data_IF_246525887581
#
_entry.id   IF_246525887581
#
_cell.length_a   1.000
_cell.length_b   1.000
_cell.length_c   1.000
_cell.angle_alpha   90.00
_cell.angle_beta   90.00
_cell.angle_gamma   90.00
#
_symmetry.space_group_name_H-M   'P 1'
#
loop_
_entity.id
_entity.type
_entity.pdbx_description
1 polymer ?
#
# COMPACT_ATOMS: atom_id res chain seq x y z
N UNK A 1 28.33 -0.98 -12.23
CA UNK A 1 27.33 -1.43 -11.73
C UNK A 1 26.06 -0.58 -12.56
N UNK A 2 25.53 -1.24 -13.58
CA UNK A 2 24.45 -0.47 -14.34
C UNK A 2 23.13 -0.07 -13.32
N UNK A 3 22.93 1.06 -13.36
CA UNK A 3 21.93 1.33 -12.48
C UNK A 3 20.49 0.98 -13.09
N UNK A 4 19.42 0.36 -12.32
CA UNK A 4 18.19 0.58 -12.20
C UNK A 4 17.21 1.91 -13.47
N UNK A 5 17.88 2.82 -14.20
CA UNK A 5 17.77 3.64 -14.77
C UNK A 5 17.96 3.59 -16.28
N UNK A 6 18.66 3.07 -16.84
CA UNK A 6 18.68 2.65 -18.05
C UNK A 6 18.63 1.64 -19.41
N UNK A 7 17.54 1.00 -19.08
CA UNK A 7 17.06 0.08 -20.25
C UNK A 7 15.34 0.35 -19.91
N UNK A 8 15.21 0.73 -21.27
CA UNK A 8 13.85 0.77 -21.29
C UNK A 8 12.89 -0.79 -21.80
N UNK A 9 14.32 -1.50 -22.22
CA UNK A 9 13.40 -3.29 -22.65
C UNK A 9 13.93 -3.87 -21.25
N UNK A 10 13.93 -3.39 -19.63
CA UNK A 10 13.49 -3.83 -18.32
C UNK A 10 12.80 -3.40 -18.04
N UNK A 11 11.76 -1.86 -18.31
CA UNK A 11 10.50 -1.71 -17.66
C UNK A 11 9.88 -1.93 -17.66
N UNK A 12 9.23 -3.37 -18.16
CA UNK A 12 8.08 -4.45 -17.73
C UNK A 12 8.70 -5.00 -16.52
N UNK A 13 9.22 -5.66 -16.31
CA UNK A 13 10.13 -6.83 -15.02
C UNK A 13 10.52 -5.17 -14.15
N UNK A 14 10.47 -4.07 -14.19
CA UNK A 14 10.99 -2.58 -13.32
C UNK A 14 9.44 -2.48 -12.71
N UNK A 15 8.62 -1.77 -13.33
CA UNK A 15 7.10 -2.43 -13.38
C UNK A 15 6.64 -3.04 -12.66
N UNK A 16 6.71 -4.56 -13.20
CA UNK A 16 6.28 -5.56 -12.48
C UNK A 16 6.58 -5.89 -10.68
N UNK A 17 8.28 -5.60 -10.80
CA UNK A 17 8.71 -5.98 -9.23
C UNK A 17 8.57 -4.81 -8.22
N UNK A 18 8.14 -3.26 -8.94
CA UNK A 18 7.35 -2.17 -8.23
C UNK A 18 6.10 -2.62 -7.86
N UNK A 19 5.16 -3.29 -8.48
CA UNK A 19 3.89 -3.67 -8.17
C UNK A 19 4.17 -4.30 -6.70
N UNK A 20 4.64 -5.32 -7.41
CA UNK A 20 5.09 -6.82 -6.27
C UNK A 20 5.51 -5.99 -4.77
N UNK A 21 6.27 -4.99 -4.44
CA UNK A 21 6.96 -4.71 -3.71
C UNK A 21 5.83 -4.08 -2.98
N UNK A 22 5.01 -2.85 -3.64
CA UNK A 22 3.65 -2.38 -2.96
C UNK A 22 2.68 -3.21 -2.71
N UNK A 23 2.52 -4.44 -3.12
CA UNK A 23 1.41 -4.95 -2.78
C UNK A 23 1.82 -5.75 -1.48
N UNK A 24 3.47 -6.52 -1.34
CA UNK A 24 4.13 -6.65 -0.17
C UNK A 24 3.92 -5.81 0.76
N UNK A 25 3.82 -3.89 0.65
CA UNK A 25 3.52 -3.29 1.69
C UNK A 25 2.17 -3.24 2.21
N UNK A 26 0.90 -2.99 1.31
CA UNK A 26 -0.10 -3.36 1.37
C UNK A 26 -0.57 -4.63 2.43
N UNK A 27 -0.38 -5.72 1.83
CA UNK A 27 -0.44 -6.71 2.76
C UNK A 27 0.25 -7.03 4.16
N UNK A 28 1.15 -6.37 4.37
CA UNK A 28 1.99 -6.25 5.61
C UNK A 28 1.20 -5.32 6.35
N UNK A 29 0.85 -4.11 5.87
CA UNK A 29 0.41 -3.42 6.75
C UNK A 29 -1.41 -4.19 7.11
N UNK A 30 -1.78 -4.23 6.09
CA UNK A 30 -3.67 -4.73 6.32
C UNK A 30 -3.38 -5.87 7.91
N UNK A 31 -2.11 -7.05 7.48
CA UNK A 31 -1.92 -8.11 8.19
C UNK A 31 -1.72 -7.63 9.79
N UNK A 32 -1.06 -6.55 9.81
CA UNK A 32 -0.58 -6.43 11.09
C UNK A 32 -1.65 -5.35 11.90
N UNK A 33 -2.47 -4.80 10.68
CA UNK A 33 -3.62 -4.37 11.60
C UNK A 33 -4.48 -5.09 12.38
N UNK A 34 -5.09 -6.35 11.29
CA UNK A 34 -6.14 -7.32 11.79
C UNK A 34 -5.92 -7.86 12.98
N UNK A 35 -4.03 -8.05 12.84
CA UNK A 35 -3.29 -8.96 14.06
C UNK A 35 -3.55 -8.00 15.31
N UNK A 36 -3.58 -6.51 15.22
CA UNK A 36 -3.42 -5.82 16.17
C UNK A 36 -4.57 -5.85 16.56
N UNK A 37 -6.01 -5.65 15.94
CA UNK A 37 -7.45 -5.91 16.07
C UNK A 37 -7.73 -6.96 16.86
N UNK A 38 -7.35 -7.72 16.50
CA UNK A 38 -7.76 -9.22 17.81
C UNK A 38 -7.38 -9.05 18.91
N UNK A 39 -6.75 -7.93 19.72
CA UNK A 39 -5.82 -7.65 20.70
C UNK A 39 -6.76 -6.58 21.70
N UNK A 40 -7.04 -6.02 22.96
CA UNK A 40 -7.65 -4.93 23.46
C UNK A 40 -6.46 -4.04 23.03
N UNK A 41 -7.08 -2.64 22.71
CA UNK A 41 -6.10 -1.79 22.39
C UNK A 41 -5.42 -1.25 23.01
N UNK A 42 -5.46 -1.41 24.51
CA UNK A 42 -4.58 -0.63 25.88
C UNK A 42 -3.61 -2.17 26.24
N UNK A 43 -3.32 -3.02 25.51
CA UNK A 43 -2.56 -4.36 25.36
C UNK A 43 -1.28 -4.40 25.16
N UNK A 44 -0.27 -4.57 25.81
CA UNK A 44 1.43 -4.78 25.71
C UNK A 44 1.23 -5.47 23.89
N UNK A 45 0.71 -6.54 23.98
CA UNK A 45 0.16 -7.01 22.61
C UNK A 45 -0.29 -5.87 21.33
N UNK A 46 -0.64 -5.42 21.39
CA UNK A 46 -1.86 -4.58 20.46
C UNK A 46 -0.43 -3.60 20.21
N UNK A 47 -0.35 -2.91 21.44
CA UNK A 47 1.16 -1.92 21.31
C UNK A 47 2.53 -2.54 20.63
N UNK A 48 2.73 -3.59 20.88
CA UNK A 48 3.46 -4.32 20.24
C UNK A 48 3.78 -4.41 18.67
N UNK A 49 2.60 -4.76 18.23
CA UNK A 49 2.20 -4.91 16.72
C UNK A 49 2.35 -3.78 16.08
N UNK A 50 1.39 -2.91 16.53
CA UNK A 50 1.67 -1.55 15.69
C UNK A 50 2.74 -0.59 16.11
N UNK A 51 3.60 -1.29 16.91
CA UNK A 51 5.34 -0.77 16.93
C UNK A 51 5.84 -1.31 15.92
N UNK A 52 5.37 -2.74 15.65
CA UNK A 52 6.09 -3.21 14.00
C UNK A 52 5.78 -2.73 13.10
N UNK A 53 4.36 -2.56 13.08
CA UNK A 53 4.12 -1.68 12.24
C UNK A 53 4.71 -0.35 11.61
N UNK A 54 4.88 0.30 12.32
CA UNK A 54 5.23 1.83 12.32
C UNK A 54 6.58 1.98 12.51
N UNK A 55 7.77 0.66 13.02
CA UNK A 55 8.73 0.42 12.56
C UNK A 55 8.93 0.06 10.96
N UNK A 56 8.26 -0.53 10.31
CA UNK A 56 8.79 -1.18 9.19
C UNK A 56 8.29 0.24 8.28
N UNK A 57 7.05 0.65 8.73
CA UNK A 57 7.07 2.22 7.69
C UNK A 57 7.87 3.47 7.81
N UNK A 58 8.65 3.31 9.10
CA UNK A 58 9.68 4.36 9.46
C UNK A 58 11.19 4.34 8.39
N UNK A 59 11.11 2.63 7.99
CA UNK A 59 12.53 1.98 7.38
C UNK A 59 12.10 2.52 5.99
N UNK A 60 10.35 2.03 5.34
CA UNK A 60 9.99 1.47 3.96
C UNK A 60 9.51 3.07 3.07
N UNK A 61 9.47 4.68 4.46
CA UNK A 61 9.38 5.49 3.76
C UNK A 61 10.62 6.13 3.15
N UNK A 62 11.73 6.69 4.02
CA UNK A 62 13.13 7.01 3.22
C UNK A 62 13.38 6.11 2.22
N UNK A 63 13.39 5.06 2.45
CA UNK A 63 13.80 4.44 1.07
C UNK A 63 12.66 4.74 -0.52
N UNK A 64 11.50 4.78 -0.07
CA UNK A 64 10.68 4.89 -1.30
C UNK A 64 10.85 6.72 -1.84
N UNK A 65 11.30 7.52 -0.80
CA UNK A 65 11.47 9.01 -0.83
C UNK A 65 12.97 9.41 -1.82
N UNK A 66 13.79 8.32 -1.13
CA UNK A 66 15.21 8.12 -2.12
C UNK A 66 15.04 7.43 -3.68
N UNK A 67 13.81 7.10 -3.80
CA UNK A 67 13.79 6.13 -4.83
C UNK A 67 13.02 7.41 -5.91
N UNK A 68 12.24 8.42 -5.14
CA UNK A 68 11.04 9.10 -6.23
C UNK A 68 12.20 10.73 -6.00
N UNK A 69 13.30 10.26 -5.74
CA UNK A 69 14.61 11.79 -5.80
C UNK A 69 15.01 11.42 -7.07
N UNK A 70 15.20 10.21 -7.57
CA UNK A 70 16.00 9.41 -8.62
C UNK A 70 15.72 10.26 -9.77
N UNK A 71 14.71 10.64 -10.58
CA UNK A 71 14.11 10.96 -11.96
C UNK A 71 12.55 11.23 -11.55
N UNK A 72 11.92 12.05 -12.24
CA UNK A 72 11.08 12.82 -12.76
C UNK A 72 9.98 10.81 -13.26
N UNK A 73 10.50 10.70 -14.15
CA UNK A 73 10.13 8.98 -14.86
C UNK A 73 9.67 8.36 -13.42
N UNK A 74 10.36 8.00 -12.79
CA UNK A 74 10.45 7.37 -11.54
C UNK A 74 9.39 7.50 -10.52
N UNK A 75 9.76 8.60 -10.31
CA UNK A 75 8.27 9.47 -9.10
C UNK A 75 7.29 9.17 -9.59
N UNK A 76 6.81 9.19 -10.83
CA UNK A 76 5.78 8.79 -11.95
C UNK A 76 4.98 7.59 -11.52
N UNK A 77 6.25 6.71 -12.18
CA UNK A 77 5.73 5.33 -11.50
C UNK A 77 5.48 4.64 -10.34
N UNK A 78 6.41 5.34 -9.06
CA UNK A 78 6.30 5.08 -7.80
C UNK A 78 4.96 5.81 -7.37
N UNK A 79 4.54 7.26 -7.40
CA UNK A 79 3.29 7.22 -7.70
C UNK A 79 2.06 6.89 -8.32
N UNK A 80 2.06 6.00 -9.11
CA UNK A 80 0.62 5.29 -9.36
C UNK A 80 0.62 4.29 -8.47
N UNK A 81 1.86 3.28 -8.11
CA UNK A 81 1.66 2.19 -7.15
C UNK A 81 1.43 2.54 -5.83
N UNK A 82 1.97 4.06 -5.13
CA UNK A 82 1.77 4.84 -4.29
C UNK A 82 0.16 4.97 -3.56
N UNK A 83 -0.59 5.44 -4.68
CA UNK A 83 -1.68 5.83 -4.68
C UNK A 83 -2.35 4.76 -4.60
N UNK A 84 -2.07 3.38 -5.94
CA UNK A 84 -2.90 2.08 -5.52
C UNK A 84 -2.82 1.53 -3.56
N UNK A 85 -1.80 1.72 -3.45
CA UNK A 85 -1.48 1.57 -1.78
C UNK A 85 -2.65 2.37 -0.87
N UNK A 86 -2.68 3.62 -0.96
CA UNK A 86 -3.47 4.15 -0.59
C UNK A 86 -4.88 3.83 -0.80
N UNK A 87 -5.31 3.61 -1.83
CA UNK A 87 -6.87 3.05 -2.15
C UNK A 87 -6.53 1.75 -1.51
N UNK A 88 -5.73 0.60 -1.67
CA UNK A 88 -6.32 -0.49 -0.90
C UNK A 88 -6.27 -0.32 0.78
N UNK A 89 -5.38 0.61 1.04
CA UNK A 89 -5.51 0.65 2.60
C UNK A 89 -7.04 1.65 2.63
N UNK A 90 -7.24 2.45 2.13
CA UNK A 90 -8.37 3.36 2.35
C UNK A 90 -9.80 1.94 2.07
N UNK A 91 -9.78 1.14 1.04
CA UNK A 91 -10.97 -0.32 0.63
C UNK A 91 -11.08 -1.22 2.06
N UNK A 92 -9.40 -1.09 2.93
CA UNK A 92 -9.12 -1.57 4.44
C UNK A 92 -10.00 -1.54 5.01
N UNK A 93 -10.09 0.10 5.38
CA UNK A 93 -10.60 0.84 6.55
C UNK A 93 -9.61 0.72 7.26
N UNK A 94 -8.03 1.15 6.49
CA UNK A 94 -6.84 1.04 7.80
C UNK A 94 -7.21 2.10 8.19
N UNK A 95 -6.62 2.20 9.71
CA UNK A 95 -6.33 3.37 10.86
C UNK A 95 -5.09 4.28 10.55
N UNK A 96 -3.90 2.83 9.98
CA UNK A 96 -2.74 3.64 9.78
C UNK A 96 -3.04 4.87 8.53
N UNK A 97 -3.49 4.55 7.60
CA UNK A 97 -3.56 5.06 6.44
C UNK A 97 -3.81 7.17 6.78
N UNK A 98 -4.29 7.28 8.20
CA UNK A 98 -5.08 8.68 8.12
C UNK A 98 -3.64 8.77 9.12
N UNK A 99 -2.90 8.51 10.17
CA UNK A 99 -1.89 8.22 10.56
C UNK A 99 -0.06 8.45 9.69
N UNK A 100 -0.42 7.76 9.02
CA UNK A 100 0.69 7.94 7.81
C UNK A 100 0.98 8.92 6.84
N UNK A 101 -0.51 9.33 6.63
CA UNK A 101 -0.61 10.60 5.49
C UNK A 101 0.07 11.88 5.32
N UNK A 102 0.34 12.38 6.55
CA UNK A 102 1.56 13.52 7.04
C UNK A 102 2.85 13.38 6.50
N UNK A 103 3.37 11.71 6.48
CA UNK A 103 4.82 11.65 5.94
C UNK A 103 5.46 10.50 4.97
N UNK A 104 3.72 10.81 4.18
CA UNK A 104 3.70 10.06 2.81
C UNK A 104 3.46 10.98 1.61
N UNK A 105 2.71 12.29 2.60
CA UNK A 105 2.82 13.39 1.15
C UNK A 105 3.69 13.54 0.48
N UNK A 106 4.90 13.81 1.27
CA UNK A 106 6.23 14.22 0.74
C UNK A 106 6.63 12.93 -0.31
N UNK A 107 6.29 11.64 -0.60
CA UNK A 107 6.54 10.90 -1.89
C UNK A 107 5.66 11.24 -2.90
N UNK A 108 4.45 11.98 -2.70
CA UNK A 108 3.21 12.07 -4.18
C UNK A 108 3.85 13.46 -4.33
N UNK A 109 4.79 14.34 -3.95
CA UNK A 109 5.27 15.69 -4.20
C UNK A 109 6.51 15.73 -4.49
N UNK A 110 7.54 15.37 -4.52
CA UNK A 110 8.83 14.92 -4.88
C UNK A 110 9.08 16.09 -5.58
N UNK A 111 8.35 15.73 -6.90
CA UNK A 111 8.98 16.28 -8.07
C UNK A 111 7.88 17.78 -8.33
N UNK A 112 6.93 17.39 -7.79
CA UNK A 112 5.11 18.62 -7.93
C UNK A 112 5.01 19.71 -7.14
N UNK A 113 4.80 20.62 -7.37
CA UNK A 113 4.28 21.48 -6.86
C UNK A 113 2.53 21.44 -6.75
N UNK A 114 2.37 20.65 -7.82
CA UNK A 114 0.77 20.31 -7.87
C UNK A 114 0.99 19.24 -8.67
N UNK A 115 0.51 17.72 -8.08
CA UNK A 115 -0.16 16.81 -8.48
C UNK A 115 -1.21 16.98 -10.09
N UNK A 116 -0.06 16.30 -10.99
CA UNK A 116 -1.50 15.89 -12.46
C UNK A 116 -2.80 15.35 -11.84
N UNK A 117 -3.95 16.11 -12.68
CA UNK A 117 -5.16 16.16 -12.41
C UNK A 117 -5.42 14.46 -11.92
N UNK A 118 -5.06 13.68 -12.80
CA UNK A 118 -5.72 12.24 -12.53
C UNK A 118 -5.55 11.90 -11.44
N UNK A 119 -3.94 12.17 -10.88
CA UNK A 119 -3.41 11.72 -9.74
C UNK A 119 -4.24 11.88 -8.61
N UNK A 120 -4.04 13.89 -8.45
CA UNK A 120 -5.20 14.70 -7.71
C UNK A 120 -6.53 14.01 -7.19
N UNK A 121 -7.16 13.55 -8.69
CA UNK A 121 -8.63 13.16 -8.50
C UNK A 121 -8.59 12.06 -7.42
N UNK A 122 -8.03 11.12 -7.42
CA UNK A 122 -7.38 9.62 -7.05
C UNK A 122 -6.84 9.81 -5.07
N UNK A 123 -6.37 10.87 -5.10
CA UNK A 123 -5.90 11.11 -3.79
C UNK A 123 -7.15 12.07 -3.10
N UNK A 124 -7.45 13.00 -3.68
CA UNK A 124 -8.86 13.76 -3.07
C UNK A 124 -9.85 12.05 -2.89
N UNK A 125 -9.89 11.37 -3.22
CA UNK A 125 -10.69 10.10 -3.18
C UNK A 125 -10.50 8.99 -1.41
N UNK A 126 -8.73 9.03 -1.51
CA UNK A 126 -8.05 8.55 -0.29
C UNK A 126 -8.54 9.83 0.93
N UNK A 127 -8.53 10.74 0.72
CA UNK A 127 -8.18 12.06 1.84
C UNK A 127 -10.04 12.37 2.24
N UNK A 128 -11.16 11.83 1.33
CA UNK A 128 -12.24 11.95 1.85
C UNK A 128 -12.64 10.78 2.61
N UNK A 129 -11.99 10.58 4.01
CA UNK A 129 -12.11 9.28 4.85
C UNK A 129 -13.52 9.97 5.60
N UNK A 130 -14.74 9.40 5.84
CA UNK A 130 -15.52 9.75 6.72
C UNK A 130 -15.10 9.92 8.20
N UNK A 131 -15.44 10.71 8.71
CA UNK A 131 -14.82 10.11 10.41
C UNK A 131 -15.20 8.99 11.07
N UNK A 132 -13.77 8.24 11.35
CA UNK A 132 -14.51 6.82 11.68
C UNK A 132 -14.38 7.12 13.45
N UNK A 133 -15.85 7.40 13.90
CA UNK A 133 -16.34 7.78 15.53
C UNK A 133 -16.92 5.96 15.25
N UNK A 134 -15.72 4.63 15.17
CA UNK A 134 -16.61 3.46 16.23
C UNK A 134 -16.28 3.57 17.22
N UNK A 135 -17.15 4.51 18.11
CA UNK A 135 -17.64 3.88 19.66
C UNK A 135 -18.19 3.03 19.60
N UNK A 136 -18.97 1.66 19.28
CA UNK A 136 -19.33 1.26 19.40
C UNK A 136 -19.05 0.37 20.80
N UNK A 137 -19.99 0.45 21.85
CA UNK A 137 -19.72 -0.01 23.53
C UNK A 137 -19.81 -1.36 23.66
N UNK A 138 -18.98 -1.76 24.40
CA UNK A 138 -18.86 -3.12 24.27
C UNK A 138 -19.93 -3.88 24.98
N UNK A 139 -20.71 -4.29 24.04
CA UNK A 139 -21.83 -5.34 24.63
C UNK A 139 -21.13 -7.10 24.53
N UNK A 140 -20.92 -7.45 25.50
CA UNK A 140 -21.13 -8.80 25.74
C UNK A 140 -21.68 -9.73 25.85
N UNK A 141 -21.81 -9.99 24.34
CA UNK A 141 -21.93 -11.26 24.07
C UNK A 141 -21.49 -12.10 23.30
N UNK A 142 -20.98 -13.65 24.09
CA UNK A 142 -20.42 -14.75 23.77
C UNK A 142 -20.61 -15.63 22.76
N UNK A 143 -20.02 -14.89 21.28
CA UNK A 143 -20.03 -16.16 20.09
C UNK A 143 -18.61 -15.22 19.81
N UNK A 144 -17.57 -16.26 19.18
CA UNK A 144 -16.26 -16.29 18.17
C UNK A 144 -16.86 -15.67 17.57
N UNK A 145 -16.37 -14.12 17.31
CA UNK A 145 -16.59 -13.49 16.11
C UNK A 145 -15.64 -13.48 15.19
N UNK A 146 -15.87 -15.05 14.18
CA UNK A 146 -15.85 -15.21 13.20
C UNK A 146 -16.75 -14.54 12.17
N UNK A 147 -17.11 -12.91 12.31
CA UNK A 147 -17.38 -11.66 11.15
C UNK A 147 -16.35 -11.92 10.75
N UNK A 148 -16.74 -13.03 9.48
CA UNK A 148 -16.02 -12.61 8.00
C UNK A 148 -15.82 -11.37 7.35
N UNK A 149 -14.72 -11.03 7.65
CA UNK A 149 -14.41 -9.31 6.99
C UNK A 149 -14.66 -9.32 5.33
N UNK A 150 -15.84 -9.72 4.93
CA UNK A 150 -16.13 -10.09 3.65
C UNK A 150 -15.37 -8.71 2.78
N UNK A 151 -15.53 -7.68 3.27
CA UNK A 151 -14.46 -6.57 2.66
C UNK A 151 -12.85 -6.58 2.21
N UNK A 152 -12.42 -7.47 3.55
CA UNK A 152 -11.46 -7.87 3.50
C UNK A 152 -11.23 -8.92 2.85
N UNK A 153 -11.64 -9.86 2.39
CA UNK A 153 -11.78 -11.20 1.48
C UNK A 153 -11.96 -11.02 0.22
N UNK A 154 -13.02 -9.96 -0.16
CA UNK A 154 -13.35 -9.41 -2.10
C UNK A 154 -11.94 -8.50 -1.69
N UNK A 155 -11.28 -7.74 -1.23
CA UNK A 155 -9.81 -7.36 -1.26
C UNK A 155 -8.64 -8.45 -2.14
N UNK A 156 -8.92 -9.15 -1.43
CA UNK A 156 -7.77 -10.31 -0.87
C UNK A 156 -8.10 -11.33 -2.55
N UNK A 157 -8.90 -11.49 -2.65
CA UNK A 157 -9.89 -12.06 -3.93
C UNK A 157 -9.18 -11.45 -5.53
N UNK A 158 -9.65 -9.81 -4.98
CA UNK A 158 -9.27 -8.55 -6.32
C UNK A 158 -7.88 -8.33 -6.49
N UNK A 159 -6.60 -8.70 -5.17
CA UNK A 159 -5.23 -8.57 -5.42
C UNK A 159 -4.62 -10.09 -6.25
N UNK A 160 -5.35 -11.11 -5.43
CA UNK A 160 -5.02 -12.64 -6.14
C UNK A 160 -5.38 -12.44 -7.49
N UNK A 161 -5.89 -12.00 -8.11
CA UNK A 161 -6.77 -11.97 -9.64
C UNK A 161 -5.85 -10.76 -10.15
N UNK A 162 -5.55 -9.82 -9.94
CA UNK A 162 -4.72 -9.02 -10.39
C UNK A 162 -3.07 -9.31 -9.94
N UNK A 163 -2.61 -9.92 -9.23
CA UNK A 163 -1.21 -10.17 -9.24
C UNK A 163 -1.31 -11.47 -10.57
N UNK A 164 -2.47 -12.49 -10.69
CA UNK A 164 -2.20 -13.60 -11.67
C UNK A 164 -2.11 -12.70 -13.45
N UNK A 165 -3.03 -11.58 -13.06
CA UNK A 165 -2.77 -10.84 -14.82
C UNK A 165 -1.26 -10.23 -14.66
N UNK A 166 -0.38 -9.66 -14.12
CA UNK A 166 -0.02 -8.71 -13.75
C UNK A 166 1.74 -9.95 -14.26
N UNK A 167 1.83 -10.83 -13.68
CA UNK A 167 2.17 -12.45 -13.58
C UNK A 167 2.12 -13.03 -14.88
N UNK A 168 1.49 -13.23 -15.56
CA UNK A 168 1.05 -13.64 -17.13
C UNK A 168 1.53 -12.45 -17.85
N UNK A 169 1.45 -11.41 -17.54
CA UNK A 169 1.86 -9.98 -18.71
C UNK A 169 3.29 -10.35 -18.84
N UNK A 170 4.18 -10.53 -17.01
CA UNK A 170 5.46 -10.33 -17.31
C UNK A 170 6.35 -11.19 -17.81
N UNK A 171 5.28 -12.96 -17.72
CA UNK A 171 6.03 -13.95 -18.16
C UNK A 171 6.29 -13.61 -19.83
N UNK A 172 4.86 -13.10 -20.43
CA UNK A 172 4.70 -13.45 -21.57
C UNK A 172 5.75 -12.28 -22.26
N UNK A 173 6.26 -11.27 -21.63
CA UNK A 173 7.38 -10.29 -21.80
C UNK A 173 8.75 -11.04 -21.67
N UNK A 174 8.50 -11.68 -21.05
CA UNK A 174 9.80 -12.37 -20.82
C UNK A 174 10.65 -13.32 -21.87
N UNK A 175 9.51 -13.92 -22.64
CA UNK A 175 9.90 -14.79 -23.62
C UNK A 175 10.60 -13.68 -24.59
N UNK A 176 9.73 -12.73 -24.88
CA UNK A 176 10.54 -11.61 -25.96
C UNK A 176 12.55 -11.45 -25.85
N UNK A 177 12.54 -11.59 -24.54
CA UNK A 177 13.59 -10.89 -23.96
C UNK A 177 14.97 -12.18 -23.90
N UNK A 178 14.55 -13.47 -24.57
CA UNK A 178 15.60 -15.09 -24.22
C UNK A 178 15.83 -14.58 -25.92
N UNK A 179 16.35 -14.03 -26.40
CA UNK A 179 16.82 -14.84 -27.93
C UNK A 179 18.44 -13.71 -27.97
#
# INVERSE_FOLDING_TARGET
MAGFAEQPKASVLHMSSLFHAFVLCQLWTVYLEQSAACNMPASEAHSTTMGILFDFWGKVTPCVLQLVSHSKVLAEMVNLHFLSLLEALLECNSAVLSKLMPIWSPVLFAHYIQLPGHLQVRLQGCRNLPPTTYISPPTQTSAPERIHNSQLLRWLQRLQFKMGQIELQSSAATHFYSI
#
